data_IF_708585916523
#
_entry.id   IF_708585916523
#
_cell.length_a   1.000
_cell.length_b   1.000
_cell.length_c   1.000
_cell.angle_alpha   90.00
_cell.angle_beta   90.00
_cell.angle_gamma   90.00
#
_symmetry.space_group_name_H-M   'P 1'
#
loop_
_entity.id
_entity.type
_entity.pdbx_description
1 polymer ?
#
# COMPACT_ATOMS: atom_id res chain seq x y z
N UNK A 1 -2.62 28.96 2.45
CA UNK A 1 -2.58 27.61 2.02
C UNK A 1 -4.00 26.56 1.26
N UNK A 2 -3.46 26.28 0.53
CA UNK A 2 -4.84 25.42 -0.47
C UNK A 2 -4.92 24.23 -0.18
N UNK A 3 -5.98 23.73 0.57
CA UNK A 3 -5.90 22.16 1.02
C UNK A 3 -5.91 21.41 0.15
N UNK A 4 -4.90 20.22 -0.12
CA UNK A 4 -4.89 19.31 -1.24
C UNK A 4 -6.41 18.55 -1.10
N UNK A 5 -6.75 18.66 -2.21
CA UNK A 5 -8.03 17.75 -2.60
C UNK A 5 -7.62 16.32 -2.70
N UNK A 6 -8.57 15.21 -2.47
CA UNK A 6 -8.31 13.88 -2.85
C UNK A 6 -8.47 13.64 -4.09
N UNK A 7 -7.64 12.86 -4.83
CA UNK A 7 -8.27 12.32 -6.28
C UNK A 7 -9.48 11.64 -6.30
N UNK A 8 -10.49 10.64 -5.23
CA UNK A 8 -11.15 10.25 -5.39
C UNK A 8 -12.28 11.34 -4.69
N UNK A 9 -11.83 12.62 -4.22
CA UNK A 9 -13.28 13.53 -3.59
C UNK A 9 -14.03 13.76 -4.96
N UNK A 10 -14.15 13.82 -5.73
CA UNK A 10 -15.31 14.12 -6.90
C UNK A 10 -15.85 12.99 -6.92
N UNK A 11 -16.12 11.34 -6.42
CA UNK A 11 -16.74 10.52 -7.26
C UNK A 11 -16.91 9.41 -5.73
N UNK A 12 -16.26 9.62 -4.48
CA UNK A 12 -16.19 9.53 -3.09
C UNK A 12 -17.64 9.37 -2.63
N UNK A 13 -18.44 8.32 -2.89
CA UNK A 13 -19.56 7.50 -2.45
C UNK A 13 -19.53 6.71 -0.92
N UNK A 14 -19.88 7.25 -0.29
CA UNK A 14 -19.67 6.63 1.29
C UNK A 14 -20.85 5.70 1.47
N UNK A 15 -20.75 4.54 1.64
CA UNK A 15 -22.33 3.77 2.13
C UNK A 15 -22.32 2.17 1.84
N UNK A 16 -23.20 1.61 1.50
CA UNK A 16 -23.34 0.26 1.29
C UNK A 16 -24.34 -0.18 0.44
N UNK A 17 -23.29 -0.48 -0.88
CA UNK A 17 -23.40 -0.87 -2.33
C UNK A 17 -23.19 -2.24 -2.76
N UNK A 18 -23.05 -2.96 -1.68
CA UNK A 18 -23.31 -4.47 -1.76
C UNK A 18 -24.26 -4.72 -2.51
N UNK A 19 -24.47 -6.28 -2.75
CA UNK A 19 -25.22 -7.14 -2.21
C UNK A 19 -25.49 -8.04 -1.12
N UNK A 20 -25.99 -8.54 -0.59
CA UNK A 20 -25.42 -9.05 1.24
C UNK A 20 -26.16 -10.10 1.09
N UNK A 21 -27.11 -10.75 0.17
CA UNK A 21 -27.66 -12.17 0.08
C UNK A 21 -26.92 -13.28 -0.45
N UNK A 22 -25.64 -12.70 -1.11
CA UNK A 22 -24.98 -13.28 -1.32
C UNK A 22 -22.88 -13.18 -1.60
N UNK A 23 -23.07 -11.87 -0.96
CA UNK A 23 -21.92 -11.07 -1.14
C UNK A 23 -21.16 -11.75 -0.56
N UNK A 24 -19.72 -11.04 -0.63
CA UNK A 24 -18.53 -10.68 0.39
C UNK A 24 -18.93 -9.74 1.15
N UNK A 25 -18.32 -9.66 3.03
CA UNK A 25 -18.26 -8.24 3.67
C UNK A 25 -17.01 -7.49 3.20
N UNK A 26 -17.40 -6.51 2.05
CA UNK A 26 -16.04 -6.20 1.74
C UNK A 26 -15.78 -4.26 1.88
N UNK A 27 -15.38 -3.78 2.60
CA UNK A 27 -15.10 -2.59 3.28
C UNK A 27 -14.17 -1.63 2.31
N UNK A 28 -14.41 -0.77 1.34
CA UNK A 28 -13.10 0.31 0.75
C UNK A 28 -13.40 2.06 1.46
N UNK A 29 -12.30 1.79 1.55
CA UNK A 29 -11.77 3.12 2.45
C UNK A 29 -10.51 3.75 1.85
N UNK A 30 -10.68 5.17 1.77
CA UNK A 30 -9.43 5.96 1.40
C UNK A 30 -8.56 6.23 2.92
N UNK A 31 -7.21 5.78 2.74
CA UNK A 31 -6.15 6.14 3.72
C UNK A 31 -5.89 7.61 3.61
N UNK A 32 -6.35 8.66 3.89
CA UNK A 32 -5.84 10.32 4.64
C UNK A 32 -5.52 10.40 5.86
N UNK A 33 -4.50 11.01 6.14
CA UNK A 33 -2.76 11.35 5.06
C UNK A 33 -2.41 10.21 4.41
N UNK A 34 -2.02 9.69 3.42
CA UNK A 34 -1.05 9.07 2.79
C UNK A 34 0.25 9.40 1.93
N UNK A 35 1.11 8.72 2.16
CA UNK A 35 2.14 8.93 1.14
C UNK A 35 2.82 7.59 0.19
N UNK A 36 2.95 7.65 -1.30
CA UNK A 36 2.91 6.40 -1.89
C UNK A 36 4.74 6.77 -2.06
N UNK A 37 5.30 6.00 -1.56
CA UNK A 37 7.14 5.87 -2.15
C UNK A 37 7.55 4.86 -3.36
N UNK A 38 8.42 5.42 -3.88
CA UNK A 38 9.11 4.36 -4.67
C UNK A 38 10.37 4.26 -4.14
N UNK A 39 10.83 3.17 -4.00
CA UNK A 39 12.66 2.62 -3.61
C UNK A 39 13.06 1.58 -4.68
N UNK A 40 14.27 2.33 -4.26
CA UNK A 40 15.03 1.49 -5.79
C UNK A 40 16.15 1.25 -4.85
N UNK A 41 17.29 0.51 -5.14
CA UNK A 41 18.70 0.19 -5.18
C UNK A 41 19.43 -0.44 -6.21
N UNK A 42 20.87 -0.56 -5.76
CA UNK A 42 21.37 -0.42 -6.61
C UNK A 42 21.73 -2.12 -6.43
N UNK A 43 22.20 -2.70 -8.09
CA UNK A 43 22.60 -4.36 -7.99
C UNK A 43 23.01 -4.55 -6.62
N UNK A 44 23.14 -5.89 -6.31
CA UNK A 44 23.44 -6.02 -4.72
C UNK A 44 23.45 -5.75 -3.36
N UNK A 45 22.67 -4.26 -3.28
CA UNK A 45 22.04 -3.49 -2.06
C UNK A 45 20.50 -3.96 -1.93
N UNK A 46 19.99 -4.81 -2.30
CA UNK A 46 18.25 -4.73 -2.56
C UNK A 46 17.97 -5.49 -1.11
N UNK A 47 19.07 -6.14 -0.99
CA UNK A 47 18.77 -6.75 1.14
C UNK A 47 18.40 -5.81 2.18
N UNK A 48 20.01 -4.39 1.46
CA UNK A 48 20.31 -3.29 2.75
C UNK A 48 18.84 -2.52 2.68
N UNK A 49 18.81 -2.33 1.18
CA UNK A 49 16.89 -1.81 1.06
C UNK A 49 16.03 -2.61 2.23
N UNK A 50 15.54 -3.57 1.87
CA UNK A 50 14.61 -4.12 2.42
C UNK A 50 14.83 -4.19 3.71
N UNK A 51 15.87 -4.35 4.59
CA UNK A 51 16.28 -4.07 5.89
C UNK A 51 15.85 -2.86 6.49
N UNK A 52 16.66 -1.73 5.63
CA UNK A 52 15.89 -0.51 5.66
C UNK A 52 14.34 -0.03 5.93
N UNK A 53 13.59 -1.21 5.01
CA UNK A 53 12.65 -0.42 5.26
C UNK A 53 11.70 -1.22 6.15
N UNK A 54 12.52 -2.59 6.50
CA UNK A 54 11.46 -3.09 8.07
C UNK A 54 12.13 -2.27 8.79
N UNK A 55 12.92 -1.40 9.29
CA UNK A 55 13.47 -0.75 10.70
C UNK A 55 12.69 0.51 10.34
N UNK A 56 12.33 0.86 9.20
CA UNK A 56 11.64 2.15 9.64
C UNK A 56 10.09 1.83 9.06
N UNK A 57 9.86 1.37 8.64
CA UNK A 57 8.27 1.05 7.81
C UNK A 57 7.70 -0.20 8.84
N UNK A 58 8.32 -0.80 9.99
CA UNK A 58 8.17 -2.28 10.12
C UNK A 58 7.14 -3.46 9.47
N UNK A 59 7.73 -3.53 8.31
CA UNK A 59 7.34 -4.31 7.05
C UNK A 59 8.56 -5.18 6.40
N UNK A 60 8.34 -6.45 6.76
CA UNK A 60 9.09 -8.05 6.49
C UNK A 60 8.69 -7.82 5.34
N UNK A 61 9.49 -7.22 4.17
CA UNK A 61 9.03 -7.97 2.53
C UNK A 61 9.44 -9.10 2.25
N UNK A 62 8.69 -10.04 1.36
CA UNK A 62 8.98 -11.47 1.75
C UNK A 62 10.62 -10.38 0.44
N UNK A 63 11.17 -12.00 -0.04
CA UNK A 63 12.84 -11.90 -0.85
C UNK A 63 11.71 -12.23 -1.99
N UNK A 64 11.67 -11.91 -3.05
CA UNK A 64 11.63 -12.03 -4.37
C UNK A 64 10.04 -11.65 -5.27
N UNK A 65 10.23 -11.41 -6.72
CA UNK A 65 8.80 -10.57 -7.38
C UNK A 65 7.80 -10.95 -6.47
N UNK A 66 7.13 -9.55 -6.69
CA UNK A 66 5.34 -9.87 -6.45
C UNK A 66 5.11 -9.97 -4.85
N UNK A 67 6.15 -10.26 -4.00
CA UNK A 67 5.86 -10.10 -2.31
C UNK A 67 5.86 -9.18 -1.81
N UNK A 68 4.46 -9.29 -1.20
CA UNK A 68 3.98 -8.22 -1.12
C UNK A 68 3.48 -7.95 0.90
N UNK A 69 3.39 -6.76 1.63
CA UNK A 69 3.52 -7.63 3.10
C UNK A 69 2.65 -6.00 3.13
N UNK A 70 1.63 -6.50 4.42
CA UNK A 70 0.83 -4.68 4.98
C UNK A 70 0.89 -5.24 6.59
N UNK A 71 1.04 -4.43 7.14
CA UNK A 71 1.30 -4.88 8.28
C UNK A 71 0.55 -2.86 9.17
N UNK A 72 -0.53 -2.85 9.81
CA UNK A 72 -1.86 -1.67 10.20
C UNK A 72 -1.90 -1.08 8.78
N UNK A 73 -1.49 0.25 8.89
CA UNK A 73 -1.68 1.39 7.55
C UNK A 73 -0.88 1.64 7.05
N UNK A 74 0.34 0.14 6.72
CA UNK A 74 1.54 0.00 6.00
C UNK A 74 1.39 -0.60 5.04
N UNK A 75 1.60 -0.75 3.21
CA UNK A 75 2.00 -2.08 3.20
C UNK A 75 2.82 -1.32 1.91
N UNK A 76 3.42 -2.54 1.59
CA UNK A 76 5.03 -2.37 0.71
C UNK A 76 4.79 -3.95 -0.24
N UNK A 77 5.01 -3.81 -1.53
CA UNK A 77 5.27 -4.65 -2.53
C UNK A 77 6.72 -4.45 -3.31
N UNK A 78 7.13 -5.81 -3.73
CA UNK A 78 8.32 -5.72 -4.67
C UNK A 78 7.84 -5.63 -6.31
N UNK A 79 8.68 -4.58 -6.85
CA UNK A 79 8.43 -4.96 -8.40
C UNK A 79 9.78 -4.96 -8.95
N UNK A 80 9.75 -6.35 -9.02
CA UNK A 80 10.80 -6.92 -10.13
C UNK A 80 10.56 -8.34 -11.04
N UNK A 81 11.34 -8.15 -12.17
CA UNK A 81 10.67 -8.94 -13.16
C UNK A 81 10.86 -10.54 -12.63
N UNK A 82 10.17 -11.46 -12.82
CA UNK A 82 10.32 -12.79 -12.33
C UNK A 82 11.42 -12.94 -12.94
#
# INVERSE_FOLDING_TARGET
MVERQSPLEPEYHPGSHGNFEHGVDVILSETRPGSILQLAAWPGEEKRLMSAIYKVAGLALPDGAGGGVTNGGRSAFGIAPG
#
